data_IF_698336778432
#
_entry.id   IF_698336778432
#
_cell.length_a   1.000
_cell.length_b   1.000
_cell.length_c   1.000
_cell.angle_alpha   90.00
_cell.angle_beta   90.00
_cell.angle_gamma   90.00
#
_symmetry.space_group_name_H-M   'P 1'
#
loop_
_entity.id
_entity.type
_entity.pdbx_description
1 polymer ?
#
# COMPACT_ATOMS: atom_id res chain seq x y z
N UNK A 1 0.22 39.61 -66.42
CA UNK A 1 1.51 39.39 -65.79
C UNK A 1 1.33 39.87 -64.65
N UNK A 2 2.56 39.80 -63.74
CA UNK A 2 2.41 37.92 -63.20
C UNK A 2 1.87 37.64 -61.43
N UNK A 3 1.90 36.83 -61.23
CA UNK A 3 1.36 36.19 -60.11
C UNK A 3 2.09 36.21 -58.53
N UNK A 4 1.46 36.66 -57.72
CA UNK A 4 1.61 35.33 -55.89
C UNK A 4 0.29 35.45 -55.13
N UNK A 5 0.41 34.35 -54.87
CA UNK A 5 -1.00 34.11 -53.73
C UNK A 5 0.63 33.97 -52.85
N UNK A 6 0.06 33.55 -51.58
CA UNK A 6 -1.30 33.00 -50.81
C UNK A 6 -0.90 33.89 -49.05
N UNK A 7 -1.94 33.84 -48.19
CA UNK A 7 -1.71 33.31 -46.78
C UNK A 7 -3.20 32.96 -46.28
N UNK A 8 -3.40 31.94 -45.72
CA UNK A 8 -4.58 31.49 -44.69
C UNK A 8 -3.69 31.69 -43.12
N UNK A 9 -4.56 32.51 -42.81
CA UNK A 9 -4.71 32.27 -41.07
C UNK A 9 -6.06 31.81 -40.40
N UNK A 10 -6.08 30.72 -41.05
CA UNK A 10 -7.30 29.82 -40.10
C UNK A 10 -6.77 29.85 -38.71
N UNK A 11 -7.67 30.83 -37.98
CA UNK A 11 -7.78 30.77 -36.47
C UNK A 11 -7.79 29.05 -35.88
N UNK A 12 -6.67 28.37 -35.74
CA UNK A 12 -7.14 27.25 -35.25
C UNK A 12 -7.45 27.35 -33.60
N UNK A 13 -9.11 26.82 -33.25
CA UNK A 13 -8.85 26.98 -31.98
C UNK A 13 -7.87 26.36 -30.93
N UNK A 14 -7.33 26.76 -30.49
CA UNK A 14 -6.32 25.53 -29.36
C UNK A 14 -7.16 24.78 -28.77
N UNK A 15 -7.24 22.67 -29.66
CA UNK A 15 -7.77 22.31 -28.96
C UNK A 15 -6.91 21.75 -27.57
N UNK A 16 -7.33 22.12 -26.63
CA UNK A 16 -6.88 21.38 -24.87
C UNK A 16 -7.31 20.11 -25.12
N UNK A 17 -6.42 19.58 -25.31
CA UNK A 17 -6.47 18.08 -24.74
C UNK A 17 -6.76 17.70 -23.33
N UNK A 18 -8.40 17.57 -23.66
CA UNK A 18 -8.77 17.33 -22.21
C UNK A 18 -8.15 16.54 -21.45
N UNK A 19 -7.16 16.47 -20.86
CA UNK A 19 -6.14 15.69 -20.16
C UNK A 19 -7.00 14.31 -19.57
N UNK A 20 -7.02 12.96 -19.69
CA UNK A 20 -7.83 12.14 -18.54
C UNK A 20 -7.17 12.45 -18.06
N UNK A 21 -8.02 12.76 -16.75
CA UNK A 21 -7.56 12.59 -15.19
C UNK A 21 -8.16 11.02 -15.09
N UNK A 22 -7.07 10.02 -15.65
CA UNK A 22 -7.31 8.78 -14.67
C UNK A 22 -6.89 9.45 -13.18
N UNK A 23 -7.96 8.76 -12.49
CA UNK A 23 -8.17 9.54 -10.69
C UNK A 23 -7.03 7.81 -11.04
N UNK A 24 -5.32 8.18 -10.49
CA UNK A 24 -4.77 7.17 -10.21
C UNK A 24 -5.14 6.86 -8.78
N UNK A 25 -5.77 5.33 -8.85
CA UNK A 25 -5.94 5.47 -7.41
C UNK A 25 -4.96 4.44 -6.97
N UNK A 26 -3.64 5.73 -6.32
CA UNK A 26 -2.85 4.92 -5.61
C UNK A 26 -3.27 4.85 -4.11
N UNK A 27 -3.16 3.39 -4.01
CA UNK A 27 -3.23 3.08 -2.68
C UNK A 27 -1.99 3.52 -1.76
N UNK A 28 -2.71 4.00 -0.36
CA UNK A 28 -1.43 4.95 0.30
C UNK A 28 -0.53 3.63 1.05
N UNK A 29 0.50 4.46 0.68
CA UNK A 29 2.24 3.52 1.64
C UNK A 29 1.78 2.64 2.84
N UNK A 30 0.98 3.20 3.66
CA UNK A 30 0.16 3.02 4.88
C UNK A 30 -0.87 1.66 4.77
N UNK A 31 -1.48 2.13 3.79
CA UNK A 31 -2.46 0.55 3.48
C UNK A 31 -1.66 -0.44 2.69
N UNK A 32 -0.72 -0.30 1.52
CA UNK A 32 0.44 -1.49 1.34
C UNK A 32 1.00 -2.27 2.88
N UNK A 33 0.92 -1.26 3.62
CA UNK A 33 2.44 -2.10 5.10
C UNK A 33 1.40 -2.59 5.69
N UNK A 34 0.12 -2.85 6.03
CA UNK A 34 -0.90 -3.12 6.74
C UNK A 34 -1.62 -4.19 5.87
N UNK A 35 -1.16 -3.94 4.68
CA UNK A 35 -1.83 -5.20 3.75
C UNK A 35 -0.48 -6.23 3.54
N UNK A 36 0.65 -5.73 3.97
CA UNK A 36 1.73 -6.69 3.80
C UNK A 36 1.86 -7.05 5.24
N UNK A 37 1.94 -6.86 6.02
CA UNK A 37 1.16 -7.76 7.75
C UNK A 37 0.24 -8.62 7.61
N UNK A 38 -0.94 -7.90 7.29
CA UNK A 38 -2.16 -9.17 7.24
C UNK A 38 -1.62 -10.26 6.28
N UNK A 39 -0.87 -10.31 5.53
CA UNK A 39 -0.77 -11.62 4.53
C UNK A 39 0.51 -12.37 5.40
N UNK A 40 1.52 -11.51 6.16
CA UNK A 40 2.11 -12.31 7.09
C UNK A 40 1.17 -13.03 8.29
N UNK A 41 0.81 -12.41 8.87
CA UNK A 41 0.19 -12.94 9.92
C UNK A 41 -0.80 -14.55 9.71
N UNK A 42 -1.05 -14.16 8.66
CA UNK A 42 -1.98 -15.74 7.57
C UNK A 42 -0.98 -16.78 7.80
N UNK A 43 0.33 -16.43 7.15
CA UNK A 43 1.57 -17.20 7.07
C UNK A 43 1.63 -18.13 8.42
N UNK A 44 2.02 -17.13 9.26
CA UNK A 44 2.36 -17.52 10.54
C UNK A 44 1.09 -18.00 11.50
N UNK A 45 -0.47 -17.81 11.21
CA UNK A 45 -1.41 -18.58 11.82
C UNK A 45 -1.65 -20.02 11.42
N UNK A 46 -1.25 -20.69 9.88
CA UNK A 46 -0.93 -21.51 9.36
C UNK A 46 -0.03 -22.46 9.94
N UNK A 47 1.35 -21.56 9.82
CA UNK A 47 2.96 -22.50 9.96
C UNK A 47 3.53 -22.87 11.25
N UNK A 48 2.52 -21.53 12.10
CA UNK A 48 3.27 -21.44 13.89
C UNK A 48 4.51 -21.56 13.95
N UNK A 49 5.34 -21.00 12.73
CA UNK A 49 7.24 -21.07 13.32
C UNK A 49 7.48 -19.74 14.42
N UNK A 50 8.41 -19.76 15.08
CA UNK A 50 9.09 -19.17 15.68
C UNK A 50 9.72 -17.60 14.65
N UNK A 51 10.18 -18.42 13.92
CA UNK A 51 11.01 -17.16 13.22
C UNK A 51 9.96 -16.14 12.16
N UNK A 52 8.90 -16.91 11.88
CA UNK A 52 7.95 -15.83 11.16
C UNK A 52 7.17 -14.78 12.36
N UNK A 53 7.02 -15.16 13.56
CA UNK A 53 6.71 -14.64 14.66
C UNK A 53 7.40 -12.90 14.76
N UNK A 54 8.76 -13.80 14.94
CA UNK A 54 10.04 -12.61 14.89
C UNK A 54 10.00 -11.46 13.80
N UNK A 55 9.70 -11.50 12.11
CA UNK A 55 9.41 -11.04 11.27
C UNK A 55 8.30 -10.20 11.07
N UNK A 56 7.01 -11.05 11.78
CA UNK A 56 6.17 -9.84 11.86
C UNK A 56 5.90 -8.53 12.90
N UNK A 57 6.97 -9.39 13.93
CA UNK A 57 6.70 -8.28 14.88
C UNK A 57 8.33 -7.12 14.73
N UNK A 58 8.80 -7.09 13.73
CA UNK A 58 10.22 -6.98 13.49
C UNK A 58 9.06 -5.47 12.61
N UNK A 59 8.28 -5.93 11.42
CA UNK A 59 7.96 -5.44 10.81
C UNK A 59 6.29 -4.43 11.24
N UNK A 60 5.66 -4.81 12.01
CA UNK A 60 4.93 -4.10 13.09
C UNK A 60 5.24 -2.73 13.53
N UNK A 61 6.52 -2.91 13.94
CA UNK A 61 7.32 -2.23 14.70
C UNK A 61 7.95 -1.11 14.16
N UNK A 62 8.36 -1.12 12.52
CA UNK A 62 8.51 -0.35 11.81
C UNK A 62 7.60 0.58 11.34
N UNK A 63 6.36 -0.01 11.31
CA UNK A 63 5.02 0.39 10.54
C UNK A 63 4.80 1.22 11.47
N UNK A 64 4.74 1.08 12.93
CA UNK A 64 4.72 1.95 14.04
C UNK A 64 5.50 2.96 13.93
N UNK A 65 6.79 2.63 13.44
CA UNK A 65 7.94 3.85 13.77
C UNK A 65 7.71 4.77 12.53
N UNK A 66 7.13 4.50 11.15
CA UNK A 66 6.80 5.24 10.29
C UNK A 66 5.36 6.03 10.17
N UNK A 67 4.53 6.02 11.18
CA UNK A 67 3.64 5.71 11.09
C UNK A 67 2.23 5.06 10.36
N UNK A 68 2.31 4.19 9.35
CA UNK A 68 1.55 3.53 9.24
C UNK A 68 0.36 2.83 9.59
N UNK A 69 1.01 2.36 11.40
CA UNK A 69 -0.07 1.62 12.32
C UNK A 69 -0.40 2.71 13.50
N UNK A 70 -1.57 2.76 13.84
CA UNK A 70 -0.99 3.64 15.35
C UNK A 70 -0.85 2.78 16.52
N UNK A 71 -0.42 3.05 18.01
CA UNK A 71 0.31 2.74 18.65
C UNK A 71 -0.91 1.42 19.70
N UNK A 72 -2.25 2.14 19.24
CA UNK A 72 -3.46 1.72 19.38
C UNK A 72 -3.78 0.12 18.99
N UNK A 73 -3.73 0.46 17.37
CA UNK A 73 -3.57 -1.07 16.36
C UNK A 73 -2.14 -1.94 16.97
N UNK A 74 -1.11 -1.13 17.14
CA UNK A 74 0.40 -2.12 17.33
C UNK A 74 -0.05 -2.65 18.50
N UNK A 75 -0.76 -2.09 19.90
CA UNK A 75 -0.89 -2.79 20.91
C UNK A 75 -1.83 -4.07 21.16
N UNK A 76 -2.76 -3.89 20.31
CA UNK A 76 -3.94 -4.92 19.69
C UNK A 76 -3.12 -6.47 19.13
N UNK A 77 -2.26 -5.57 18.34
CA UNK A 77 -1.70 -6.64 17.48
C UNK A 77 -0.88 -7.48 18.14
N UNK A 78 -0.07 -6.90 19.48
CA UNK A 78 0.84 -7.75 20.17
C UNK A 78 0.14 -8.44 20.67
N UNK A 79 -1.20 -8.43 21.64
CA UNK A 79 -1.95 -8.98 22.20
C UNK A 79 -2.65 -10.42 21.67
N UNK A 80 -2.36 -10.24 20.26
CA UNK A 80 -3.81 -11.01 19.14
C UNK A 80 -1.86 -12.13 19.05
N UNK A 81 -0.85 -12.04 18.44
CA UNK A 81 0.54 -11.98 18.31
C UNK A 81 0.78 -13.23 19.29
N UNK A 82 0.48 -12.90 20.75
CA UNK A 82 0.89 -13.57 21.87
C UNK A 82 -0.45 -14.62 22.31
N UNK A 83 -1.53 -14.69 21.80
CA UNK A 83 -2.79 -15.64 21.47
C UNK A 83 -2.16 -16.54 20.71
N UNK A 84 -1.72 -16.15 19.82
CA UNK A 84 -1.52 -17.28 18.46
C UNK A 84 -0.45 -17.99 18.91
N UNK A 85 1.01 -17.45 19.42
CA UNK A 85 1.94 -18.77 20.07
C UNK A 85 1.04 -19.25 21.51
N UNK A 86 0.40 -18.98 21.99
CA UNK A 86 0.16 -19.54 23.33
C UNK A 86 -0.96 -20.99 22.67
N UNK A 87 -1.71 -20.38 21.87
CA UNK A 87 -2.43 -21.34 21.08
C UNK A 87 -1.33 -22.60 20.05
N UNK A 88 -0.05 -22.04 19.79
CA UNK A 88 0.64 -22.70 19.44
C UNK A 88 1.46 -24.21 20.10
N UNK A 89 1.10 -23.46 21.27
CA UNK A 89 2.27 -24.80 22.13
C UNK A 89 1.02 -25.54 22.61
N UNK A 90 0.02 -25.31 22.98
CA UNK A 90 -1.36 -26.38 23.06
C UNK A 90 -2.00 -27.55 22.12
N UNK A 91 -1.16 -27.15 21.08
CA UNK A 91 -1.50 -28.67 19.65
C UNK A 91 0.07 -29.25 19.80
N UNK A 92 1.05 -29.79 21.01
CA UNK A 92 2.45 -30.13 20.66
C UNK A 92 2.25 -31.75 21.50
#
# INVERSE_FOLDING_TARGET
MAQHAPRASARTPQLHPAQPRTTQNTIPDSQKAVALIGTRLIELRVNRRSEQFAEVLGMARMALTLGAISRTDYTELLEDLNILLDAGVSHG
#
